data_IF_687619115921
#
_entry.id   IF_687619115921
#
_cell.length_a   1.000
_cell.length_b   1.000
_cell.length_c   1.000
_cell.angle_alpha   90.00
_cell.angle_beta   90.00
_cell.angle_gamma   90.00
#
_symmetry.space_group_name_H-M   'P 1'
#
loop_
_entity.id
_entity.type
_entity.pdbx_description
1 polymer ?
#
# COMPACT_ATOMS: atom_id res chain seq x y z
N UNK A 1 4.73 -8.05 11.28
CA UNK A 1 4.10 -7.27 12.39
C UNK A 1 4.70 -7.31 13.62
N UNK A 2 4.88 -6.17 14.29
CA UNK A 2 5.42 -6.67 15.81
C UNK A 2 3.92 -7.31 16.76
N UNK A 3 4.67 -7.77 17.50
CA UNK A 3 3.87 -8.50 18.64
C UNK A 3 2.74 -7.69 19.36
N UNK A 4 3.00 -6.19 19.46
CA UNK A 4 2.64 -5.55 20.94
C UNK A 4 1.32 -4.64 19.88
N UNK A 5 1.37 -5.37 18.38
CA UNK A 5 0.24 -4.65 17.50
C UNK A 5 -0.12 -5.24 16.98
N UNK A 6 -0.19 -6.95 17.10
CA UNK A 6 -1.50 -7.72 16.15
C UNK A 6 -2.21 -7.60 16.86
N UNK A 7 -2.88 -7.53 18.13
CA UNK A 7 -3.72 -7.11 19.04
C UNK A 7 -4.67 -5.75 18.34
N UNK A 8 -4.30 -4.82 18.56
CA UNK A 8 -4.44 -3.76 18.84
C UNK A 8 -5.01 -3.62 16.71
N UNK A 9 -4.17 -4.16 15.98
CA UNK A 9 -4.64 -4.12 14.59
C UNK A 9 -6.00 -4.57 13.94
N UNK A 10 -5.96 -5.79 14.95
CA UNK A 10 -7.02 -6.55 14.64
C UNK A 10 -8.67 -6.46 14.72
N UNK A 11 -8.48 -4.68 15.68
CA UNK A 11 -10.03 -4.55 16.36
C UNK A 11 -10.09 -2.89 15.95
N UNK A 12 -8.99 -2.38 15.69
CA UNK A 12 -8.65 -0.81 15.54
C UNK A 12 -8.82 -0.82 13.90
N UNK A 13 -10.04 -0.28 13.28
CA UNK A 13 -10.16 -0.30 12.09
C UNK A 13 -9.64 0.71 11.60
N UNK A 14 -8.90 2.23 12.22
CA UNK A 14 -8.71 3.31 12.24
C UNK A 14 -7.03 2.69 11.76
N UNK A 15 -6.17 2.45 13.26
CA UNK A 15 -4.82 1.78 12.53
C UNK A 15 -4.79 0.77 11.39
N UNK A 16 -5.50 0.40 11.16
CA UNK A 16 -5.43 -0.73 10.26
C UNK A 16 -5.23 -0.08 9.04
N UNK A 17 -6.48 0.93 8.66
CA UNK A 17 -6.59 1.47 7.51
C UNK A 17 -5.26 2.56 7.54
N UNK A 18 -4.63 2.64 8.39
CA UNK A 18 -3.67 3.69 8.51
C UNK A 18 -2.33 2.73 7.62
N UNK A 19 -2.10 2.05 8.56
CA UNK A 19 -0.83 0.63 8.15
C UNK A 19 -0.93 0.35 6.73
N UNK A 20 -2.46 0.55 6.21
CA UNK A 20 -2.10 0.16 4.96
C UNK A 20 -1.86 1.20 4.10
N UNK A 21 -2.25 2.00 4.33
CA UNK A 21 -2.31 3.47 3.73
C UNK A 21 -0.81 3.88 3.50
N UNK A 22 0.06 3.74 4.58
CA UNK A 22 1.35 3.75 4.60
C UNK A 22 2.66 2.97 3.68
N UNK A 23 1.76 2.04 3.58
CA UNK A 23 2.39 0.97 2.53
C UNK A 23 2.03 1.44 1.04
N UNK A 24 0.66 1.50 0.91
CA UNK A 24 -0.20 1.87 -0.42
C UNK A 24 0.45 3.08 -1.22
N UNK A 25 0.93 4.43 -0.26
CA UNK A 25 0.21 5.33 -0.60
C UNK A 25 1.58 6.17 -1.37
N UNK A 26 3.43 5.24 -0.73
CA UNK A 26 4.20 5.38 -1.94
C UNK A 26 4.26 4.72 -3.03
N UNK A 27 3.92 3.61 -2.90
CA UNK A 27 3.77 3.04 -4.29
C UNK A 27 3.21 3.71 -5.23
N UNK A 28 2.10 4.07 -4.94
CA UNK A 28 0.81 4.68 -5.86
C UNK A 28 1.63 6.05 -6.15
N UNK A 29 2.26 6.87 -5.35
CA UNK A 29 3.10 8.11 -5.45
C UNK A 29 4.22 7.72 -6.63
N UNK A 30 5.15 6.96 -6.72
CA UNK A 30 6.13 6.05 -7.13
C UNK A 30 5.35 5.85 -8.84
N UNK A 31 3.98 5.12 -8.70
CA UNK A 31 3.41 4.90 -10.09
C UNK A 31 3.25 6.39 -10.91
N UNK A 32 2.50 7.18 -10.30
CA UNK A 32 1.76 8.85 -11.00
C UNK A 32 3.31 9.50 -11.04
N UNK A 33 4.39 9.24 -10.85
CA UNK A 33 5.91 9.61 -10.96
C UNK A 33 6.78 9.03 -11.91
N UNK A 34 6.02 7.83 -12.56
CA UNK A 34 7.16 6.92 -13.58
C UNK A 34 5.75 7.53 -14.76
N UNK A 35 4.32 7.21 -14.54
CA UNK A 35 3.41 7.84 -15.62
C UNK A 35 3.44 9.50 -16.30
N UNK A 36 4.26 10.63 -14.95
CA UNK A 36 4.23 11.84 -15.24
C UNK A 36 5.99 11.80 -15.91
N UNK A 37 6.66 10.86 -15.94
CA UNK A 37 7.84 10.77 -16.86
C UNK A 37 7.59 10.61 -18.01
N UNK A 38 6.89 9.40 -18.40
CA UNK A 38 6.21 9.04 -20.10
C UNK A 38 5.16 9.76 -20.15
N UNK A 39 4.72 11.14 -19.37
CA UNK A 39 3.73 12.13 -20.35
C UNK A 39 2.04 11.93 -20.20
N UNK A 40 2.18 10.58 -19.16
CA UNK A 40 0.69 10.57 -18.61
C UNK A 40 0.35 11.67 -17.08
N UNK A 41 -0.41 12.31 -17.40
CA UNK A 41 -0.85 13.22 -15.71
C UNK A 41 -1.97 12.90 -15.40
N UNK A 42 -2.91 12.60 -15.79
CA UNK A 42 -4.39 12.15 -15.42
C UNK A 42 -4.79 10.84 -14.81
N UNK A 43 -3.44 9.91 -14.50
CA UNK A 43 -3.82 8.32 -14.70
C UNK A 43 -3.53 8.27 -13.15
N UNK A 44 -4.88 7.31 -12.50
CA UNK A 44 -5.06 7.03 -11.63
C UNK A 44 -4.40 5.53 -11.09
N UNK A 45 -4.05 5.19 -9.48
CA UNK A 45 -3.16 4.25 -9.21
C UNK A 45 -4.47 3.02 -8.55
N UNK A 46 -3.96 1.85 -8.72
CA UNK A 46 -5.55 0.80 -7.94
C UNK A 46 -4.34 -0.08 -7.04
N UNK A 47 -5.48 -0.64 -6.25
CA UNK A 47 -5.11 -1.55 -5.72
C UNK A 47 -5.94 -2.69 -4.68
N UNK A 48 -6.19 -3.67 -5.22
CA UNK A 48 -6.93 -4.95 -3.87
C UNK A 48 -6.31 -5.26 -3.07
N UNK A 49 -6.73 -5.02 -1.82
CA UNK A 49 -6.15 -5.67 -0.68
C UNK A 49 -7.15 -6.79 0.03
N UNK A 50 -6.42 -7.92 0.30
CA UNK A 50 -6.95 -8.62 1.31
C UNK A 50 -6.27 -8.76 2.70
N UNK A 51 -7.19 -9.01 4.01
CA UNK A 51 -6.44 -8.54 5.20
C UNK A 51 -6.71 -10.22 5.85
N UNK A 52 -5.43 -10.88 5.62
CA UNK A 52 -5.62 -12.03 6.97
C UNK A 52 -5.11 -11.89 8.28
N UNK A 53 -6.12 -12.39 9.15
CA UNK A 53 -5.90 -12.15 10.95
C UNK A 53 -4.89 -13.72 11.00
N UNK A 54 -5.00 -14.48 10.46
CA UNK A 54 -4.20 -15.74 11.21
C UNK A 54 -2.94 -16.05 10.27
N UNK A 55 -2.34 -16.96 11.12
CA UNK A 55 -1.00 -17.39 10.56
C UNK A 55 -1.49 -18.67 10.54
N UNK A 56 -0.36 -19.70 10.22
CA UNK A 56 -0.59 -20.85 9.63
C UNK A 56 -0.52 -22.08 10.92
N UNK A 57 -0.62 -21.85 12.43
CA UNK A 57 -0.97 -21.88 13.49
C UNK A 57 -2.28 -21.34 14.00
N UNK A 58 -3.31 -21.16 13.44
CA UNK A 58 -4.21 -19.73 13.57
C UNK A 58 -3.78 -18.98 14.61
N UNK A 59 -2.52 -18.52 15.36
CA UNK A 59 -2.52 -17.51 15.72
C UNK A 59 -2.73 -16.33 15.57
N UNK A 60 -3.27 -15.30 15.99
CA UNK A 60 -3.36 -13.95 15.65
C UNK A 60 -1.65 -13.43 14.71
N UNK A 61 -2.23 -13.09 13.49
CA UNK A 61 -1.22 -12.56 12.67
C UNK A 61 -1.73 -12.13 11.59
N UNK A 62 -1.80 -10.22 11.80
CA UNK A 62 -2.32 -9.74 10.90
C UNK A 62 -1.71 -9.31 9.49
N UNK A 63 -1.85 -9.80 8.41
CA UNK A 63 -0.66 -9.40 7.11
C UNK A 63 -2.22 -9.07 6.02
N UNK A 64 -1.74 -8.30 5.64
CA UNK A 64 -2.06 -7.65 4.09
C UNK A 64 -1.30 -8.48 2.93
N UNK A 65 -2.37 -9.15 2.02
CA UNK A 65 -2.25 -9.10 0.32
C UNK A 65 -2.53 -8.08 -0.34
N UNK A 66 -1.67 -7.59 -0.81
CA UNK A 66 -2.24 -6.09 -1.85
C UNK A 66 -1.85 -6.93 -3.39
N UNK A 67 -2.76 -6.80 -4.10
CA UNK A 67 -2.45 -6.59 -6.05
C UNK A 67 -3.10 -5.29 -5.97
N UNK A 68 -1.42 -4.90 -6.94
CA UNK A 68 -1.40 -3.09 -7.63
C UNK A 68 -0.99 -4.06 -8.59
N UNK A 69 -1.98 -3.38 -9.58
CA UNK A 69 -1.74 -3.15 -11.04
C UNK A 69 -0.40 -2.37 -11.70
N UNK A 70 0.80 -2.70 -12.42
CA UNK A 70 1.59 -1.84 -13.00
C UNK A 70 1.19 -0.76 -13.53
N UNK A 71 0.11 0.01 -14.06
CA UNK A 71 -0.06 0.81 -14.56
C UNK A 71 -1.06 2.21 -13.86
N UNK A 72 -1.70 2.45 -14.93
CA UNK A 72 -2.39 4.18 -14.84
C UNK A 72 -3.80 3.69 -15.05
N UNK A 73 -4.95 4.09 -14.43
CA UNK A 73 -6.29 4.47 -15.24
C UNK A 73 -6.23 5.36 -15.62
N UNK A 74 -6.79 6.13 -17.09
CA UNK A 74 -6.35 7.21 -17.31
C UNK A 74 -7.85 7.32 -18.00
N UNK A 75 -8.75 8.74 -17.65
CA UNK A 75 -9.73 9.17 -18.43
C UNK A 75 -9.75 8.99 -20.16
N UNK A 76 -10.59 8.53 -20.60
CA UNK A 76 -10.67 8.87 -22.19
C UNK A 76 -11.82 10.03 -22.56
N UNK A 77 -11.43 11.23 -22.98
CA UNK A 77 -12.19 12.22 -23.43
C UNK A 77 -13.63 11.55 -23.92
N UNK A 78 -14.84 12.28 -23.67
CA UNK A 78 -16.25 11.59 -23.80
C UNK A 78 -16.89 10.30 -23.58
N UNK A 79 -15.97 10.05 -22.77
CA UNK A 79 -16.46 8.01 -21.86
C UNK A 79 -16.22 8.43 -20.56
N UNK A 80 -17.13 7.43 -20.48
CA UNK A 80 -17.35 6.94 -18.67
C UNK A 80 -16.09 5.76 -18.39
N UNK A 81 -15.61 5.33 -19.50
CA UNK A 81 -14.94 3.99 -19.20
C UNK A 81 -13.11 4.25 -18.75
N UNK A 82 -12.28 3.97 -18.24
CA UNK A 82 -10.83 4.37 -17.73
C UNK A 82 -10.15 3.48 -18.65
N UNK A 83 -8.96 4.01 -19.61
CA UNK A 83 -8.20 2.97 -20.34
C UNK A 83 -7.29 2.67 -19.52
N UNK A 84 -6.86 1.21 -19.56
CA UNK A 84 -5.45 1.34 -19.16
C UNK A 84 -4.30 1.51 -19.52
N UNK A 85 -3.38 2.05 -18.83
CA UNK A 85 -2.10 2.28 -19.42
C UNK A 85 -0.93 1.84 -18.70
N UNK A 86 -0.52 0.85 -19.48
CA UNK A 86 0.59 -0.21 -18.62
C UNK A 86 1.93 0.65 -18.18
N UNK A 87 2.54 0.55 -16.86
CA UNK A 87 3.85 1.23 -17.01
C UNK A 87 5.09 -0.06 -16.67
N UNK A 88 6.05 0.52 -17.44
CA UNK A 88 7.12 -0.28 -17.59
C UNK A 88 7.53 -0.86 -16.46
N UNK A 89 7.77 -2.02 -15.61
CA UNK A 89 8.15 -2.91 -14.61
C UNK A 89 8.74 -1.88 -14.00
N UNK A 90 9.13 -2.14 -12.56
CA UNK A 90 10.01 -1.31 -11.59
C UNK A 90 11.53 -2.47 -12.07
N UNK A 91 12.43 -1.41 -11.31
CA UNK A 91 14.05 -2.27 -11.67
C UNK A 91 14.48 -3.30 -10.06
N UNK A 92 14.98 -3.59 -10.10
CA UNK A 92 14.92 -4.08 -8.55
C UNK A 92 16.01 -3.20 -7.75
N UNK A 93 16.65 -2.49 -8.57
CA UNK A 93 17.04 -0.80 -7.45
C UNK A 93 15.79 -0.49 -7.00
N UNK A 94 14.82 -0.13 -7.70
CA UNK A 94 13.66 0.88 -7.75
C UNK A 94 12.42 0.26 -6.79
N UNK A 95 12.97 -1.23 -6.52
CA UNK A 95 11.62 -2.05 -5.57
C UNK A 95 12.47 -2.22 -4.14
N UNK A 96 13.97 -1.98 -4.72
CA UNK A 96 14.43 -2.18 -2.81
C UNK A 96 14.69 -0.12 -2.44
N UNK A 97 14.64 0.68 -2.87
CA UNK A 97 14.08 1.71 -3.04
C UNK A 97 13.28 2.23 -1.98
N UNK A 98 11.81 1.39 -3.01
CA UNK A 98 10.42 1.71 -2.36
C UNK A 98 10.65 0.94 -1.05
N UNK A 99 10.68 -0.51 -1.02
CA UNK A 99 11.10 -1.25 0.39
C UNK A 99 11.73 -0.39 1.23
N UNK A 100 13.01 0.06 1.03
CA UNK A 100 13.13 0.99 2.42
C UNK A 100 12.69 1.88 2.65
N UNK A 101 12.37 2.89 1.86
CA UNK A 101 10.72 3.93 1.87
C UNK A 101 9.90 3.58 2.77
N UNK A 102 9.49 2.96 2.78
CA UNK A 102 8.10 1.96 3.12
C UNK A 102 8.47 1.61 4.45
N UNK A 103 9.83 0.66 4.75
CA UNK A 103 10.06 0.52 5.95
C UNK A 103 10.39 1.61 7.29
N UNK A 104 11.03 2.84 6.64
CA UNK A 104 11.10 3.72 7.16
C UNK A 104 9.33 5.07 7.79
N UNK A 105 8.78 4.30 6.82
CA UNK A 105 7.33 4.73 7.57
C UNK A 105 6.40 4.08 8.46
N UNK A 106 6.46 4.94 9.56
CA UNK A 106 5.69 4.42 10.23
C UNK A 106 4.38 5.03 10.21
N UNK A 107 2.98 3.95 11.31
CA UNK A 107 1.77 4.60 10.65
C UNK A 107 1.71 6.32 11.65
N UNK A 108 0.71 6.57 11.09
CA UNK A 108 0.74 7.93 11.20
C UNK A 108 0.00 8.37 12.43
N UNK A 109 -0.39 7.04 13.21
CA UNK A 109 -0.76 7.05 14.03
C UNK A 109 0.25 6.43 15.64
N UNK A 110 0.48 7.90 16.27
CA UNK A 110 1.48 7.58 17.60
C UNK A 110 1.14 5.90 18.36
N UNK A 111 2.04 5.34 18.01
CA UNK A 111 2.48 4.07 19.03
C UNK A 111 3.05 4.14 20.23
N UNK A 112 1.88 4.32 21.45
CA UNK A 112 1.93 5.09 22.42
C UNK A 112 1.94 3.37 22.94
N UNK A 113 3.73 3.14 23.91
CA UNK A 113 3.58 1.85 24.31
C UNK A 113 2.44 1.21 25.31
N UNK A 114 2.57 0.11 24.90
CA UNK A 114 1.24 -0.44 25.79
C UNK A 114 1.52 -0.06 27.41
N UNK A 115 0.78 0.22 28.17
CA UNK A 115 0.84 0.30 29.43
C UNK A 115 2.10 -0.76 30.01
N UNK A 116 2.47 -0.45 31.08
CA UNK A 116 3.84 -1.61 31.68
C UNK A 116 2.91 -2.86 32.52
N UNK A 117 3.27 -3.71 32.88
CA UNK A 117 2.28 -4.95 33.63
C UNK A 117 2.28 -4.22 35.29
#
# INVERSE_FOLDING_TARGET
>A
MPWALRARLSVDRRLLSDVLSSFLRPIFAWERRRGRSLGIWDGETGAVTFLQRFGGALNLHPHFHSLIPDGLFVPVPGREELEFVPLPPPSAEEVRTLTERIAALGPSVGITEPPSP
#
